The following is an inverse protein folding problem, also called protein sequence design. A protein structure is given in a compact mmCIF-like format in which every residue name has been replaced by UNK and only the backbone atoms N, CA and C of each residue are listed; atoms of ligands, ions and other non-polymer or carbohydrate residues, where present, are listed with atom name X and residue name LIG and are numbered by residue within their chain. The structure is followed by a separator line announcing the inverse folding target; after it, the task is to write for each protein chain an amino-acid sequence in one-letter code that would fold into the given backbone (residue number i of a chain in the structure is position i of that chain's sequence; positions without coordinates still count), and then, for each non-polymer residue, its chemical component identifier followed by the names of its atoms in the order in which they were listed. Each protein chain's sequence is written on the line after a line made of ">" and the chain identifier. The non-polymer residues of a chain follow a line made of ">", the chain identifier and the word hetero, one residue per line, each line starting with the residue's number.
data_IF_161056740556
#
_entry.id   IF_161056740556
#
_cell.length_a   1.000
_cell.length_b   1.000
_cell.length_c   1.000
_cell.angle_alpha   90.00
_cell.angle_beta   90.00
_cell.angle_gamma   90.00
#
_symmetry.space_group_name_H-M   'P 1'
#
loop_
_entity.id
_entity.type
_entity.pdbx_description
1 polymer ?
#
# COMPACT_ATOMS: atom_id res chain seq x y z
N UNK A 1 34.21 -16.58 -0.64
CA UNK A 1 33.67 -15.77 0.70
C UNK A 1 33.17 -14.30 0.44
N UNK A 2 33.89 -13.82 0.02
CA UNK A 2 32.82 -12.03 0.05
C UNK A 2 31.74 -12.48 -0.86
N UNK A 3 31.43 -12.55 -1.74
CA UNK A 3 30.04 -13.22 -2.62
C UNK A 3 28.71 -13.61 -1.79
N UNK A 4 29.10 -14.49 -0.50
CA UNK A 4 28.87 -15.03 0.66
C UNK A 4 28.13 -14.22 2.16
N UNK A 5 29.16 -13.26 2.12
CA UNK A 5 29.23 -12.35 3.12
C UNK A 5 28.54 -11.28 2.87
N UNK A 6 28.45 -11.14 1.36
CA UNK A 6 27.61 -9.93 0.47
C UNK A 6 25.79 -9.89 0.35
N UNK A 7 25.46 -11.40 0.01
CA UNK A 7 24.23 -11.96 0.00
C UNK A 7 24.11 -12.30 1.84
N UNK A 8 24.62 -12.18 2.45
CA UNK A 8 24.22 -12.69 4.17
C UNK A 8 23.69 -11.40 4.82
N UNK A 9 24.77 -10.52 4.11
CA UNK A 9 24.49 -8.64 4.57
C UNK A 9 23.20 -7.77 3.76
N UNK A 10 22.66 -8.39 2.22
CA UNK A 10 21.58 -7.74 1.97
C UNK A 10 20.57 -8.92 2.72
N UNK A 11 20.47 -9.94 2.81
CA UNK A 11 19.57 -10.56 3.61
C UNK A 11 18.81 -9.94 4.56
N UNK A 12 19.86 -10.04 5.67
CA UNK A 12 19.69 -9.00 6.90
C UNK A 12 19.07 -7.79 6.81
N UNK A 13 19.88 -6.98 5.97
CA UNK A 13 19.32 -5.08 5.89
C UNK A 13 17.55 -5.87 4.77
N UNK A 14 17.27 -6.84 3.78
CA UNK A 14 15.81 -7.38 3.84
C UNK A 14 15.10 -7.40 4.83
N UNK A 15 15.20 -8.55 5.83
CA UNK A 15 14.62 -8.75 7.04
C UNK A 15 14.37 -7.49 7.53
N UNK A 16 15.28 -6.72 7.95
CA UNK A 16 15.28 -5.39 9.30
C UNK A 16 13.96 -4.91 8.40
N UNK A 17 14.18 -4.39 7.06
CA UNK A 17 13.07 -3.44 6.42
C UNK A 17 11.80 -4.27 6.55
N UNK A 18 11.64 -5.16 6.03
CA UNK A 18 10.43 -5.56 6.27
C UNK A 18 9.91 -5.87 7.71
N UNK A 19 10.71 -5.74 9.04
CA UNK A 19 10.48 -6.28 10.14
C UNK A 19 10.15 -4.44 10.51
N UNK A 20 10.34 -3.67 9.99
CA UNK A 20 10.17 -2.39 9.87
C UNK A 20 9.13 -1.69 9.32
N UNK A 21 8.97 -2.50 8.33
CA UNK A 21 7.33 -1.54 7.23
C UNK A 21 6.30 -2.75 7.42
N UNK A 22 6.27 -3.97 8.58
CA UNK A 22 5.30 -4.57 9.29
C UNK A 22 5.13 -4.20 10.36
N UNK A 23 6.02 -3.56 11.34
CA UNK A 23 6.37 -3.69 12.71
C UNK A 23 5.59 -2.20 12.90
N UNK A 24 6.15 -1.16 12.07
CA UNK A 24 5.36 0.15 12.28
C UNK A 24 4.19 0.25 12.58
N UNK A 25 3.34 -0.13 11.03
CA UNK A 25 1.53 0.11 11.22
C UNK A 25 0.80 -1.25 12.91
N UNK A 26 1.66 -1.92 13.20
CA UNK A 26 1.64 -2.76 13.97
C UNK A 26 1.28 -1.53 15.76
N UNK A 27 2.69 -0.79 16.05
CA UNK A 27 2.84 0.16 16.55
C UNK A 27 1.75 1.22 16.89
N UNK A 28 1.19 1.67 15.54
CA UNK A 28 0.55 2.64 15.09
C UNK A 28 -1.03 2.90 15.43
N UNK A 29 -1.02 1.11 15.63
CA UNK A 29 -2.72 0.31 15.78
C UNK A 29 -2.37 0.54 17.51
N UNK A 30 -1.54 0.22 18.33
CA UNK A 30 -1.19 0.41 19.77
C UNK A 30 -1.52 1.76 19.85
N UNK A 31 -0.95 3.04 19.26
CA UNK A 31 -1.38 3.98 19.61
C UNK A 31 -2.68 4.60 19.46
N UNK A 32 -3.52 3.50 18.32
CA UNK A 32 -4.89 4.30 18.23
C UNK A 32 -5.70 3.38 18.77
N UNK A 33 -5.44 2.41 19.43
CA UNK A 33 -6.16 1.87 20.94
C UNK A 33 -6.16 3.23 21.89
N UNK A 34 -5.51 3.65 22.13
CA UNK A 34 -5.35 4.81 23.18
C UNK A 34 -6.46 5.85 23.59
N UNK A 35 -6.84 6.23 22.38
CA UNK A 35 -8.28 7.57 21.89
C UNK A 35 -9.60 7.00 22.16
N UNK A 36 -10.08 7.29 23.37
CA UNK A 36 -11.80 7.14 22.61
C UNK A 36 -12.69 7.50 21.98
N UNK A 37 -12.72 7.01 20.87
CA UNK A 37 -13.80 7.49 19.39
C UNK A 37 -15.06 7.29 19.46
N UNK A 38 -16.03 7.47 20.29
CA UNK A 38 -17.41 6.97 20.82
C UNK A 38 -17.97 7.84 20.54
N UNK A 39 -17.47 9.28 20.61
CA UNK A 39 -18.64 10.69 20.17
C UNK A 39 -18.31 11.32 19.13
N UNK A 40 -17.03 10.38 17.99
CA UNK A 40 -17.17 11.31 16.51
C UNK A 40 -17.29 9.98 15.54
N UNK A 41 -17.08 8.50 15.88
CA UNK A 41 -17.29 7.19 15.27
C UNK A 41 -17.80 6.44 16.26
N UNK A 42 -19.15 6.58 16.81
CA UNK A 42 -19.64 5.90 17.41
C UNK A 42 -19.82 4.00 17.05
N UNK A 43 -19.71 3.97 15.30
CA UNK A 43 -20.10 2.89 15.13
C UNK A 43 -18.59 2.21 14.51
N UNK A 44 -17.40 2.78 14.78
CA UNK A 44 -15.97 2.01 14.82
C UNK A 44 -15.67 2.25 13.10
N UNK A 45 -16.34 3.20 11.96
CA UNK A 45 -16.21 2.93 10.90
C UNK A 45 -15.12 3.80 10.56
N UNK A 46 -14.67 4.85 10.98
CA UNK A 46 -13.25 5.71 10.58
C UNK A 46 -12.41 6.09 11.73
N UNK A 47 -12.72 6.05 12.48
CA UNK A 47 -11.85 6.95 13.99
C UNK A 47 -10.69 5.89 14.27
N UNK A 48 -11.05 4.97 14.36
CA UNK A 48 -9.12 3.99 14.88
C UNK A 48 -8.75 3.90 13.75
N UNK A 49 -9.01 3.82 12.03
CA UNK A 49 -8.41 3.82 10.97
C UNK A 49 -7.82 4.79 10.63
N UNK A 50 -8.37 6.39 11.13
CA UNK A 50 -7.75 7.45 10.63
C UNK A 50 -6.41 8.00 11.53
N UNK A 51 -6.73 7.30 13.08
CA UNK A 51 -5.15 7.68 14.18
C UNK A 51 -3.84 6.51 13.82
N UNK A 52 -4.85 5.76 13.25
CA UNK A 52 -3.52 4.55 12.67
C UNK A 52 -2.79 4.87 11.55
N UNK A 53 -3.63 5.12 10.32
CA UNK A 53 -2.60 5.68 9.12
C UNK A 53 -1.83 6.80 9.70
N UNK A 54 -2.40 8.03 10.06
CA UNK A 54 -1.81 9.41 10.67
C UNK A 54 -0.42 8.57 11.15
N UNK A 55 -0.96 8.08 12.18
CA UNK A 55 0.69 7.99 12.90
C UNK A 55 1.67 6.96 12.16
N UNK A 56 1.07 5.85 11.77
CA UNK A 56 2.27 5.18 11.00
C UNK A 56 2.93 6.52 9.63
N UNK A 57 2.17 7.06 8.96
CA UNK A 57 2.57 8.05 8.02
C UNK A 57 3.48 9.17 8.43
N UNK A 58 2.67 9.58 9.52
CA UNK A 58 3.86 10.43 10.52
C UNK A 58 5.91 9.48 10.67
N UNK A 59 5.21 8.50 11.22
CA UNK A 59 7.09 8.11 11.59
C UNK A 59 7.64 7.68 10.51
N UNK A 60 6.87 7.47 9.08
CA UNK A 60 7.67 6.92 8.25
C UNK A 60 8.07 8.63 7.78
N UNK A 61 7.54 9.20 7.27
CA UNK A 61 7.32 10.63 6.62
C UNK A 61 8.79 11.30 7.46
N UNK A 62 8.76 11.05 8.44
CA UNK A 62 10.12 11.60 9.57
C UNK A 62 11.36 11.39 9.40
N UNK A 63 11.16 9.64 8.90
CA UNK A 63 12.09 8.78 9.20
C UNK A 63 12.83 9.10 7.24
N UNK A 64 11.84 9.35 6.37
CA UNK A 64 12.25 9.53 5.35
C UNK A 64 12.66 11.27 5.06
N UNK A 65 12.52 12.13 5.83
CA UNK A 65 12.50 13.58 5.53
C UNK A 65 14.25 13.54 5.99
N UNK A 66 14.72 12.52 7.27
CA UNK A 66 15.71 12.22 7.95
C UNK A 66 16.55 11.97 7.00
N UNK A 67 16.71 10.68 6.27
CA UNK A 67 17.46 10.44 5.32
C UNK A 67 17.68 11.26 4.04
N UNK A 68 16.95 11.65 3.75
CA UNK A 68 16.66 12.72 2.42
C UNK A 68 17.72 13.75 2.75
N UNK A 69 17.17 14.43 4.32
CA UNK A 69 18.24 15.50 4.37
C UNK A 69 19.97 14.81 4.67
N UNK A 70 20.17 13.84 5.16
CA UNK A 70 21.52 13.12 5.65
C UNK A 70 22.14 12.75 4.25
N UNK A 71 21.31 12.10 3.43
CA UNK A 71 22.24 11.22 2.38
C UNK A 71 21.99 11.71 1.12
N UNK A 72 20.61 13.05 0.21
CA UNK A 72 20.05 12.75 -0.71
C UNK A 72 19.28 11.92 -1.20
N UNK A 73 19.29 10.82 -1.10
CA UNK A 73 18.08 10.15 -1.39
C UNK A 73 17.04 10.32 -1.51
N UNK A 74 16.11 10.53 -2.54
CA UNK A 74 14.84 11.25 -3.20
C UNK A 74 13.69 10.07 -2.72
N UNK A 75 13.00 10.08 -2.18
CA UNK A 75 11.85 9.88 -2.11
C UNK A 75 10.12 9.55 -3.08
N UNK A 76 10.55 10.52 -4.08
CA UNK A 76 9.94 10.96 -5.04
C UNK A 76 8.51 11.72 -4.72
N UNK A 77 8.56 12.43 -3.91
CA UNK A 77 7.21 13.71 -2.93
C UNK A 77 6.78 14.54 -4.11
N UNK A 78 7.78 14.85 -5.23
CA UNK A 78 7.53 15.55 -6.00
C UNK A 78 6.46 15.24 -7.17
N UNK A 79 6.27 15.80 -7.97
CA UNK A 79 5.13 14.88 -9.09
C UNK A 79 6.34 14.19 -10.14
N UNK A 80 7.43 14.47 -10.08
CA UNK A 80 8.21 13.41 -11.53
C UNK A 80 8.00 13.23 -12.58
N UNK A 81 8.10 13.04 -13.48
CA UNK A 81 7.74 12.91 -14.43
C UNK A 81 6.34 12.90 -15.01
N UNK A 82 5.46 13.64 -15.04
CA UNK A 82 4.00 13.61 -15.11
C UNK A 82 3.42 13.17 -16.37
N UNK A 83 4.25 12.97 -17.46
CA UNK A 83 3.46 12.32 -18.86
C UNK A 83 3.50 11.08 -18.24
N UNK A 84 4.78 10.17 -18.22
CA UNK A 84 4.86 8.88 -17.38
C UNK A 84 3.44 8.91 -16.35
N UNK A 85 3.32 9.30 -15.49
CA UNK A 85 2.63 9.15 -13.98
C UNK A 85 1.27 9.20 -14.28
N UNK A 86 0.67 10.63 -15.28
CA UNK A 86 -0.40 10.16 -15.79
C UNK A 86 -0.98 9.20 -17.06
N UNK A 87 -0.03 8.74 -17.51
CA UNK A 87 -0.09 7.22 -18.73
C UNK A 87 -0.74 6.38 -17.79
N UNK A 88 0.27 6.16 -16.59
CA UNK A 88 -0.12 4.44 -15.68
C UNK A 88 -1.50 5.16 -15.16
N UNK A 89 -1.53 6.27 -14.75
CA UNK A 89 -2.86 6.43 -13.87
C UNK A 89 -3.90 6.30 -14.64
N UNK A 90 -4.09 6.79 -15.66
CA UNK A 90 -5.38 6.17 -16.69
C UNK A 90 -5.12 5.13 -17.51
N UNK A 91 -4.33 4.44 -18.01
CA UNK A 91 -3.72 2.70 -17.80
C UNK A 91 -5.02 1.92 -16.84
N UNK A 92 -4.56 2.65 -15.71
CA UNK A 92 -4.95 1.82 -14.40
C UNK A 92 -6.09 1.89 -14.30
N UNK A 93 -6.56 3.36 -14.41
CA UNK A 93 -8.37 3.25 -13.83
C UNK A 93 -9.11 2.84 -14.66
N UNK A 94 -8.90 2.50 -16.20
CA UNK A 94 -9.48 1.87 -17.35
C UNK A 94 -9.37 0.53 -16.61
N UNK A 95 -8.03 -0.12 -16.75
CA UNK A 95 -8.18 -1.76 -16.44
C UNK A 95 -8.85 -2.06 -15.13
N UNK A 96 -8.88 -1.31 -14.00
CA UNK A 96 -8.80 -1.23 -12.65
C UNK A 96 -10.56 -1.80 -12.59
N UNK A 97 -11.24 -0.41 -13.57
CA UNK A 97 -13.07 -0.26 -13.60
C UNK A 97 -13.42 -1.64 -14.38
N UNK A 98 -12.68 -2.09 -15.78
CA UNK A 98 -13.16 -3.20 -16.34
C UNK A 98 -13.02 -4.53 -15.40
N UNK A 99 -11.87 -5.07 -14.88
CA UNK A 99 -12.03 -5.54 -13.57
C UNK A 99 -12.91 -5.63 -12.58
N UNK A 100 -12.53 -4.60 -12.50
CA UNK A 100 -13.79 -4.77 -11.00
C UNK A 100 -15.25 -4.48 -11.77
N UNK A 101 -15.61 -4.13 -12.87
CA UNK A 101 -17.02 -4.50 -13.69
C UNK A 101 -17.19 -6.13 -13.70
N UNK A 102 -16.33 -7.08 -14.09
CA UNK A 102 -15.98 -8.08 -14.56
C UNK A 102 -16.55 -9.21 -13.04
N UNK A 103 -15.45 -8.37 -11.92
CA UNK A 103 -15.58 -8.98 -10.71
C UNK A 103 -16.95 -8.86 -10.19
N UNK A 104 -17.64 -7.81 -10.03
CA UNK A 104 -18.98 -7.72 -9.59
C UNK A 104 -19.99 -8.39 -10.35
N UNK A 105 -19.84 -9.26 -11.57
CA UNK A 105 -20.77 -9.51 -12.46
C UNK A 105 -20.57 -11.22 -11.74
N UNK A 106 -18.99 -11.45 -11.46
CA UNK A 106 -18.72 -12.98 -11.05
C UNK A 106 -19.31 -13.18 -9.97
N UNK A 107 -19.62 -12.13 -8.83
CA UNK A 107 -19.65 -12.49 -7.51
C UNK A 107 -20.81 -12.32 -7.19
N UNK A 108 -21.94 -12.10 -8.51
CA UNK A 108 -23.28 -11.86 -8.12
C UNK A 108 -23.78 -13.02 -9.05
N UNK A 109 -23.17 -13.56 -10.21
CA UNK A 109 -23.36 -14.81 -10.62
C UNK A 109 -23.18 -16.12 -9.61
N UNK A 110 -22.31 -16.24 -8.67
CA UNK A 110 -22.01 -17.09 -7.87
C UNK A 110 -22.38 -17.35 -6.40
N UNK A 111 -22.90 -16.05 -6.35
CA UNK A 111 -23.33 -16.03 -4.91
C UNK A 111 -24.73 -15.57 -5.03
N UNK A 112 -25.50 -14.99 -5.58
CA UNK A 112 -26.58 -14.24 -5.48
C UNK A 112 -26.70 -12.65 -5.13
N UNK A 113 -25.83 -12.60 -4.22
CA UNK A 113 -25.45 -11.34 -3.93
C UNK A 113 -24.06 -10.29 -4.46
N UNK A 114 -23.67 -8.96 -3.68
CA UNK A 114 -22.84 -7.89 -3.96
C UNK A 114 -22.95 -7.97 -2.42
N UNK A 115 -21.24 -7.27 -2.55
CA UNK A 115 -20.68 -6.96 -0.80
C UNK A 115 -21.56 -5.23 -0.73
N UNK A 116 -22.07 -5.38 0.32
CA UNK A 116 -22.81 -4.11 1.27
C UNK A 116 -21.76 -3.41 2.14
N UNK A 117 -21.82 -2.11 2.21
CA UNK A 117 -21.05 -2.00 2.96
C UNK A 117 -21.68 -2.43 4.59
N UNK A 118 -20.76 -2.43 5.62
CA UNK A 118 -20.95 -2.77 6.90
C UNK A 118 -21.35 -2.73 7.95
N UNK A 119 -21.21 -1.19 7.84
CA UNK A 119 -21.17 0.10 8.80
C UNK A 119 -22.66 0.89 8.38
N UNK A 120 -24.23 1.04 9.94
CA UNK A 120 -24.70 2.00 9.40
C UNK A 120 -24.86 3.15 8.31
N UNK A 121 -25.09 3.11 7.69
CA UNK A 121 -25.48 3.99 6.35
C UNK A 121 -25.90 5.47 6.78
N UNK A 122 -25.40 5.83 7.58
CA UNK A 122 -25.27 7.27 8.17
C UNK A 122 -24.44 8.06 7.11
N UNK A 123 -24.83 9.54 7.47
CA UNK A 123 -24.12 10.50 7.04
C UNK A 123 -22.72 10.26 7.19
N UNK A 124 -22.51 10.52 8.72
CA UNK A 124 -21.48 10.54 9.56
C UNK A 124 -20.43 9.34 9.05
N UNK A 125 -20.84 8.12 8.91
CA UNK A 125 -20.10 6.79 8.31
C UNK A 125 -19.48 6.96 7.25
N UNK A 126 -20.42 7.42 5.99
CA UNK A 126 -20.38 7.30 4.71
C UNK A 126 -19.10 8.65 4.57
N UNK A 127 -19.41 9.33 5.28
CA UNK A 127 -18.40 10.72 4.87
C UNK A 127 -17.06 10.47 5.87
N UNK A 128 -17.47 10.04 6.93
CA UNK A 128 -15.95 9.91 7.91
C UNK A 128 -15.28 8.74 6.91
N UNK A 129 -15.82 7.54 6.53
CA UNK A 129 -14.78 6.16 5.78
C UNK A 129 -14.52 6.84 4.07
N UNK A 130 -15.00 7.24 3.41
CA UNK A 130 -14.63 7.86 2.14
C UNK A 130 -13.62 9.06 2.45
N UNK A 131 -13.61 9.86 3.56
CA UNK A 131 -12.75 10.67 3.65
C UNK A 131 -11.43 10.51 3.92
N UNK A 132 -11.79 8.99 4.95
CA UNK A 132 -10.74 8.51 5.42
C UNK A 132 -9.97 7.36 4.10
N UNK A 133 -10.68 6.85 3.11
CA UNK A 133 -9.97 6.22 1.78
C UNK A 133 -9.68 7.13 0.89
N UNK A 134 -10.13 8.74 0.72
CA UNK A 134 -9.53 9.34 -0.42
C UNK A 134 -8.35 9.88 0.47
N UNK A 135 -7.94 9.96 1.59
CA UNK A 135 -6.91 11.40 1.81
C UNK A 135 -5.94 10.13 2.84
N UNK A 136 -6.44 9.07 3.21
CA UNK A 136 -5.28 8.78 4.33
C UNK A 136 -4.74 7.24 3.76
N UNK A 137 -5.74 6.80 3.64
CA UNK A 137 -5.91 5.22 3.81
C UNK A 137 -4.96 4.86 2.23
N UNK A 138 -5.06 4.84 0.87
CA UNK A 138 -3.83 5.21 -0.20
C UNK A 138 -3.12 5.84 0.27
N UNK A 139 -2.75 7.14 0.41
CA UNK A 139 -1.31 7.95 0.06
C UNK A 139 -0.29 7.45 1.41
N UNK A 140 -1.10 6.77 2.85
CA UNK A 140 -0.55 6.57 4.17
C UNK A 140 0.73 5.55 3.26
N UNK A 141 -0.38 4.19 3.11
CA UNK A 141 0.47 3.19 2.64
C UNK A 141 1.07 2.98 1.19
N UNK A 142 1.03 3.77 0.66
CA UNK A 142 1.96 4.19 -1.02
C UNK A 142 2.78 4.89 0.07
N UNK A 143 2.81 5.42 0.84
CA UNK A 143 4.12 6.17 1.25
C UNK A 143 5.42 5.24 2.11
N UNK A 144 4.92 4.69 2.52
CA UNK A 144 5.08 3.27 3.19
C UNK A 144 5.94 2.06 2.46
N UNK A 145 4.95 1.14 1.16
CA UNK A 145 5.06 0.24 0.45
C UNK A 145 5.80 0.97 -0.51
N UNK A 146 5.75 1.97 -1.16
CA UNK A 146 6.14 2.98 -2.73
C UNK A 146 7.50 3.40 -2.32
N UNK A 147 7.17 4.39 -1.95
CA UNK A 147 8.55 5.57 -1.43
C UNK A 147 9.27 5.18 -1.03
N UNK A 148 9.21 4.74 0.77
CA UNK A 148 9.93 4.49 1.34
C UNK A 148 10.61 2.87 1.15
N UNK A 149 9.66 1.77 1.00
CA UNK A 149 10.08 0.69 0.90
C UNK A 149 11.25 0.39 -0.33
N UNK A 150 10.71 0.88 -1.80
CA UNK A 150 11.31 0.07 -2.91
C UNK A 150 12.10 1.01 -3.11
N UNK A 151 12.49 2.14 -3.08
CA UNK A 151 13.76 3.15 -2.58
C UNK A 151 14.73 2.54 -2.09
N UNK A 152 14.84 1.75 -0.54
CA UNK A 152 15.17 1.67 0.21
C UNK A 152 15.77 -0.20 -0.03
N UNK A 153 14.83 -0.79 0.19
CA UNK A 153 15.24 -2.38 -1.03
C UNK A 153 16.13 -2.34 -2.48
N UNK A 154 15.90 -1.00 -3.16
CA UNK A 154 16.82 -0.89 -4.43
C UNK A 154 17.68 -0.47 -4.28
N UNK A 155 18.33 0.65 -2.81
CA UNK A 155 19.85 0.84 -2.37
C UNK A 155 20.12 -0.80 -1.85
N UNK A 156 19.41 -1.31 -1.22
CA UNK A 156 19.98 -2.50 -0.79
C UNK A 156 20.16 -3.79 -1.52
N UNK A 157 19.20 -3.82 -2.87
CA UNK A 157 19.58 -4.73 -3.69
C UNK A 157 20.66 -4.18 -5.07
N UNK A 158 20.59 -3.02 -5.48
CA UNK A 158 21.95 -2.56 -5.84
C UNK A 158 23.10 -2.28 -5.39
N UNK A 159 23.24 -2.68 -3.89
CA UNK A 159 24.78 -2.37 -3.08
C UNK A 159 24.79 -1.11 -3.10
N UNK A 160 24.30 -0.38 -3.21
CA UNK A 160 24.70 1.05 -3.16
C UNK A 160 24.70 1.92 -1.80
N UNK A 161 24.08 0.80 -0.31
CA UNK A 161 24.15 1.22 0.58
C UNK A 161 25.55 2.24 1.04
N UNK A 162 26.60 1.90 0.24
CA UNK A 162 28.23 2.26 1.22
C UNK A 162 29.08 2.47 -0.03
N UNK A 163 28.22 3.55 -1.69
CA UNK A 163 28.86 3.82 -2.24
C UNK A 163 29.49 2.74 -3.00
N UNK A 164 29.41 1.90 -3.57
CA UNK A 164 29.33 0.70 -4.38
C UNK A 164 28.53 0.24 -5.40
N UNK A 165 28.74 0.00 -6.63
CA UNK A 165 27.95 -0.77 -7.59
C UNK A 165 27.81 -2.28 -7.56
N UNK A 166 26.84 -2.44 -7.08
CA UNK A 166 26.70 -4.05 -7.21
C UNK A 166 25.36 -4.64 -8.11
N UNK A 167 25.74 -4.59 -9.56
CA UNK A 167 25.02 -5.30 -10.39
C UNK A 167 23.54 -5.86 -10.62
N UNK A 168 22.82 -5.75 -9.46
CA UNK A 168 21.72 -6.73 -8.98
C UNK A 168 20.23 -5.60 -9.27
N UNK A 169 20.18 -5.11 -9.72
CA UNK A 169 19.40 -4.30 -10.29
C UNK A 169 18.65 -4.36 -11.28
N UNK A 170 18.36 -5.93 -11.49
CA UNK A 170 17.86 -6.62 -12.60
C UNK A 170 16.27 -6.68 -12.76
N UNK A 171 15.87 -6.24 -14.05
CA UNK A 171 14.63 -6.37 -14.18
C UNK A 171 13.98 -7.40 -14.38
N UNK A 172 13.26 -8.06 -14.35
CA UNK A 172 12.17 -8.91 -14.14
C UNK A 172 11.74 -9.73 -15.41
N UNK A 173 10.90 -9.04 -15.41
CA UNK A 173 9.95 -8.92 -16.66
C UNK A 173 9.50 -7.16 -17.40
N UNK A 174 9.39 -7.04 -18.39
CA UNK A 174 8.61 -5.93 -18.75
C UNK A 174 7.26 -5.88 -18.74
N UNK A 175 6.51 -5.23 -18.24
CA UNK A 175 5.01 -4.92 -18.04
C UNK A 175 4.36 -3.49 -18.41
N UNK A 176 3.84 -3.05 -19.77
CA UNK A 176 3.50 -1.78 -20.16
C UNK A 176 4.37 -0.96 -20.25
N UNK A 177 5.26 -1.34 -21.17
CA UNK A 177 6.57 -0.25 -20.79
C UNK A 177 7.10 0.00 -19.64
N UNK A 178 7.35 -0.94 -18.28
CA UNK A 178 7.63 -0.66 -17.07
C UNK A 178 8.06 -1.63 -16.94
N UNK A 179 8.75 -1.76 -15.80
CA UNK A 179 9.88 -3.23 -15.55
C UNK A 179 9.68 -3.63 -13.95
N UNK A 180 8.86 -4.46 -13.56
CA UNK A 180 9.08 -5.24 -12.47
C UNK A 180 10.75 -5.50 -12.03
N UNK A 181 11.35 -4.71 -11.16
CA UNK A 181 12.05 -5.31 -10.32
C UNK A 181 12.38 -5.88 -8.72
N UNK A 182 13.31 -6.61 -8.59
CA UNK A 182 13.66 -7.53 -7.31
C UNK A 182 12.75 -6.65 -6.20
N UNK A 183 13.09 -5.32 -6.13
CA UNK A 183 13.08 -4.34 -5.08
C UNK A 183 11.45 -3.95 -4.92
N UNK A 184 10.77 -3.99 -6.27
CA UNK A 184 9.50 -3.75 -6.54
C UNK A 184 8.62 -5.29 -5.65
N UNK A 185 9.25 -6.38 -6.62
CA UNK A 185 8.30 -7.44 -6.24
C UNK A 185 8.41 -7.88 -4.73
N UNK A 186 9.91 -7.56 -4.04
CA UNK A 186 10.17 -7.82 -2.25
C UNK A 186 8.87 -7.05 -1.60
N UNK A 187 8.72 -5.25 -2.15
CA UNK A 187 7.47 -4.32 -1.88
C UNK A 187 6.35 -4.67 -1.81
N UNK A 188 5.91 -5.52 -2.83
CA UNK A 188 4.28 -5.86 -2.89
C UNK A 188 4.39 -7.06 -2.41
N UNK A 189 5.02 -8.02 -2.38
CA UNK A 189 5.23 -9.14 -1.20
C UNK A 189 4.93 -8.49 -0.06
N UNK A 190 5.75 -7.94 0.69
CA UNK A 190 5.52 -7.37 2.45
C UNK A 190 4.29 -6.59 2.08
N UNK A 191 4.20 -6.00 1.02
CA UNK A 191 2.72 -5.22 1.13
C UNK A 191 1.14 -6.02 1.11
N UNK A 192 1.20 -7.29 0.22
CA UNK A 192 0.37 -8.45 0.58
C UNK A 192 0.44 -8.97 2.07
N UNK A 193 1.94 -9.54 2.86
CA UNK A 193 1.60 -9.75 3.85
C UNK A 193 1.08 -9.09 5.38
N UNK A 194 1.08 -7.58 5.19
CA UNK A 194 0.94 -6.59 5.80
C UNK A 194 -1.01 -6.59 5.93
N UNK A 195 -1.81 -7.11 4.88
CA UNK A 195 -3.13 -7.57 4.79
C UNK A 195 -3.23 -9.16 5.70
N UNK A 196 -2.09 -9.71 6.67
CA UNK A 196 -2.12 -11.28 7.04
C UNK A 196 -2.27 -10.63 8.44
N UNK A 197 -3.23 -11.00 9.43
CA UNK A 197 -3.84 -11.04 10.94
C UNK A 197 -2.47 -12.08 11.41
N UNK A 198 -1.80 -11.43 12.42
CA UNK A 198 -0.93 -12.63 13.11
C UNK A 198 -1.34 -12.88 14.53
N UNK A 199 -1.55 -13.16 15.50
CA UNK A 199 -1.90 -13.25 16.64
C UNK A 199 -0.61 -14.12 17.30
N UNK A 200 -0.15 -13.79 18.67
CA UNK A 200 0.57 -14.67 19.04
C UNK A 200 0.56 -15.23 20.35
N UNK A 201 -0.79 -14.51 21.14
CA UNK A 201 -1.14 -15.95 21.95
C UNK A 201 -2.91 -15.64 21.96
N UNK A 202 -3.33 -16.89 22.06
CA UNK A 202 -2.80 -17.97 21.61
C UNK A 202 -2.26 -17.82 19.69
N UNK A 203 -1.36 -18.53 19.51
CA UNK A 203 -0.87 -17.98 17.83
C UNK A 203 -1.86 -18.37 17.00
N UNK A 204 -2.37 -17.74 16.03
CA UNK A 204 -3.45 -18.01 14.77
C UNK A 204 -2.88 -16.94 13.84
N UNK A 205 -3.20 -17.23 12.36
CA UNK A 205 -2.84 -16.56 11.26
C UNK A 205 -4.42 -16.33 10.61
N UNK A 206 -4.45 -15.30 10.49
CA UNK A 206 -5.97 -15.21 9.65
C UNK A 206 -6.09 -14.15 8.61
N UNK A 207 -6.62 -14.37 7.04
CA UNK A 207 -6.18 -13.69 6.16
C UNK A 207 -7.49 -13.60 4.89
N UNK A 208 -7.16 -12.94 4.34
CA UNK A 208 -8.76 -12.46 3.40
C UNK A 208 -7.66 -13.61 2.11
N UNK A 209 -7.59 -14.21 1.34
CA UNK A 209 -7.12 -14.84 0.21
C UNK A 209 -7.20 -13.68 -0.95
N UNK A 210 -8.20 -13.53 -1.59
CA UNK A 210 -8.51 -12.43 -2.13
C UNK A 210 -7.94 -11.06 -2.44
N UNK A 211 -8.06 -10.65 -1.04
CA UNK A 211 -7.16 -9.51 -0.65
C UNK A 211 -6.24 -9.50 -0.66
N UNK A 212 -5.33 -10.32 0.05
CA UNK A 212 -3.94 -10.53 -0.48
C UNK A 212 -3.11 -10.82 -1.43
N UNK A 213 -4.08 -11.59 -2.55
CA UNK A 213 -3.85 -11.66 -4.08
C UNK A 213 -3.97 -10.29 -5.11
N UNK A 214 -5.26 -9.98 -4.54
CA UNK A 214 -5.12 -8.43 -5.10
C UNK A 214 -4.51 -7.26 -4.89
N UNK A 215 -3.97 -7.50 -3.19
CA UNK A 215 -2.84 -6.66 -2.87
C UNK A 215 -1.29 -6.44 -3.42
N UNK A 216 -1.07 -7.99 -3.66
CA UNK A 216 0.21 -8.21 -4.27
C UNK A 216 0.16 -7.46 -5.77
N UNK A 217 -0.81 -7.55 -6.68
CA UNK A 217 -1.34 -7.61 -7.91
C UNK A 217 -1.22 -5.57 -8.26
N UNK A 218 -1.90 -5.27 -7.25
CA UNK A 218 -1.58 -3.96 -7.20
C UNK A 218 -0.75 -3.35 -6.95
N UNK A 219 -0.22 -3.61 -5.67
CA UNK A 219 1.02 -3.63 -5.11
C UNK A 219 2.54 -3.26 -6.69
N UNK A 220 2.28 -4.49 -7.10
CA UNK A 220 3.47 -4.18 -8.20
C UNK A 220 3.06 -2.94 -9.53
N UNK A 221 1.79 -2.79 -9.79
CA UNK A 221 1.61 -2.04 -10.94
C UNK A 221 1.64 -0.94 -10.28
N UNK A 222 1.49 -0.38 -8.99
CA UNK A 222 1.82 0.82 -7.98
C UNK A 222 3.14 1.26 -8.35
N UNK A 223 3.86 0.18 -7.83
CA UNK A 223 5.53 0.00 -7.72
C UNK A 223 5.82 0.45 -9.18
N UNK A 224 5.88 -0.37 -10.50
CA UNK A 224 5.94 -0.09 -11.85
C UNK A 224 5.59 1.63 -12.22
N UNK A 225 5.19 2.35 -11.29
CA UNK A 225 4.11 3.93 -11.84
C UNK A 225 5.32 4.65 -11.20
N UNK A 226 5.47 4.37 -9.55
CA UNK A 226 6.40 4.85 -8.76
C UNK A 226 8.33 4.77 -9.62
N UNK A 227 8.45 3.72 -9.90
CA UNK A 227 9.74 3.59 -10.08
C UNK A 227 10.06 4.31 -11.84
N UNK A 228 9.18 4.28 -12.87
CA UNK A 228 8.79 4.99 -14.07
C UNK A 228 8.40 6.56 -13.66
N UNK A 229 7.58 6.96 -13.01
CA UNK A 229 7.55 8.32 -12.90
C UNK A 229 8.46 9.21 -11.48
N UNK A 230 8.82 8.23 -11.24
CA UNK A 230 9.81 9.04 -9.84
C UNK A 230 8.96 10.12 -8.67
N UNK A 231 7.78 9.41 -8.72
CA UNK A 231 6.80 10.08 -7.45
C UNK A 231 5.72 9.39 -7.24
N UNK A 232 5.72 9.55 -5.57
CA UNK A 232 4.38 8.76 -5.30
C UNK A 232 2.83 9.16 -5.28
N UNK A 233 2.73 10.16 -6.07
CA UNK A 233 1.65 10.98 -6.53
C UNK A 233 0.67 10.18 -7.11
N UNK A 234 1.17 9.66 -7.82
CA UNK A 234 0.12 8.70 -8.89
C UNK A 234 -0.10 7.77 -8.08
N UNK A 235 0.65 6.74 -7.97
CA UNK A 235 0.16 5.35 -6.73
C UNK A 235 -0.46 5.88 -5.60
N UNK A 236 -0.67 6.94 -5.13
CA UNK A 236 -1.38 7.68 -4.20
C UNK A 236 -3.02 7.77 -5.03
N UNK A 237 -2.77 8.04 -6.08
CA UNK A 237 -4.36 8.59 -6.66
C UNK A 237 -4.85 7.62 -7.24
N UNK A 238 -3.97 6.47 -7.88
CA UNK A 238 -4.49 5.25 -8.27
C UNK A 238 -4.70 4.26 -7.11
N UNK A 239 -4.58 4.27 -5.37
CA UNK A 239 -5.17 3.91 -4.38
C UNK A 239 -6.16 4.32 -4.17
N UNK A 240 -6.27 5.61 -3.79
CA UNK A 240 -7.29 6.28 -3.33
C UNK A 240 -8.89 5.91 -4.33
N UNK A 241 -8.13 6.03 -5.58
CA UNK A 241 -9.16 5.27 -6.76
C UNK A 241 -10.02 4.24 -6.14
N UNK A 242 -9.29 3.19 -6.39
CA UNK A 242 -9.52 1.68 -5.71
C UNK A 242 -10.69 1.55 -4.77
N UNK A 243 -10.18 2.51 -3.73
CA UNK A 243 -10.51 2.11 -1.93
C UNK A 243 -12.29 3.09 -2.52
N UNK A 244 -11.77 4.40 -3.27
CA UNK A 244 -13.15 5.29 -3.27
C UNK A 244 -14.40 4.37 -4.00
N UNK A 245 -13.72 3.81 -5.12
CA UNK A 245 -14.95 3.17 -6.23
C UNK A 245 -15.02 2.00 -5.60
N UNK A 246 -14.64 1.13 -4.77
CA UNK A 246 -14.85 -0.07 -4.18
C UNK A 246 -16.09 0.16 -3.04
N UNK A 247 -15.68 0.92 -2.27
CA UNK A 247 -16.67 1.32 -0.92
C UNK A 247 -18.10 2.22 -1.37
N UNK A 248 -17.70 3.14 -2.63
CA UNK A 248 -18.96 3.89 -2.76
C UNK A 248 -19.83 2.66 -3.69
N UNK A 249 -19.49 1.67 -4.14
CA UNK A 249 -19.99 0.45 -4.96
C UNK A 249 -20.66 -0.21 -3.92
N UNK A 250 -19.71 -0.80 -2.54
CA UNK A 250 -20.46 -1.38 -1.55
C UNK A 250 -21.79 -0.37 -0.57
N UNK A 251 -21.86 1.09 -0.73
CA UNK A 251 -22.57 2.05 -0.35
C UNK A 251 -24.01 2.00 -1.10
N UNK A 252 -23.57 2.36 -2.52
CA UNK A 252 -25.04 1.99 -3.37
C UNK A 252 -25.43 0.89 -3.02
N UNK A 253 -24.82 -0.60 -3.05
CA UNK A 253 -25.54 -1.81 -3.05
C UNK A 253 -26.12 -2.06 -1.21
N UNK A 254 -25.31 -1.16 -0.76
CA UNK A 254 -26.40 -1.62 0.67
C UNK A 254 -27.43 -0.11 0.83
N UNK A 255 -27.54 0.96 0.04
CA UNK A 255 -29.30 1.59 -0.45
C UNK A 255 -30.29 0.77 -0.72
N UNK A 256 -29.36 -0.34 -2.21
CA UNK A 256 -31.01 -0.99 -2.87
C UNK A 256 -31.31 -2.23 -2.70
N UNK A 257 -30.50 -2.76 -1.07
CA UNK A 257 -30.53 -4.21 -0.77
C UNK A 257 -30.95 -4.31 0.94
N UNK A 258 -31.08 -3.31 1.77
CA UNK A 258 -31.31 -2.70 2.58
C UNK A 258 -32.92 -2.08 2.63
#
# INVERSE_FOLDING_TARGET
>A
MVALQRAFRQGVWVLFLALLLLGVPRLAGLVADWFDYSRIDPDGAFGWLTVHHIVQALVFLVIMVAIEKRSGIRFGFGPGDSKVGLFYLRLFMLIFTAYLVVNRIIILLLTGSVPVFWHPLTARNIVGHLGFQLLLSGPSEELIFRAFAITMLGLVVKGKVFGRDTGIGKAIVNVFGGKITVANLIAAAIFGLAHVRFTFIPFSVSYETGQVVVSVILGLFYGVCYERSKSMVYPMAMHSFVNIVVVSLAIIAGFVVG
#
